data_IF_558083548688
#
_entry.id   IF_558083548688
#
_cell.length_a   1.000
_cell.length_b   1.000
_cell.length_c   1.000
_cell.angle_alpha   90.00
_cell.angle_beta   90.00
_cell.angle_gamma   90.00
#
_symmetry.space_group_name_H-M   'P 1'
#
loop_
_entity.id
_entity.type
_entity.pdbx_description
1 polymer ?
#
# COMPACT_ATOMS: atom_id res chain seq x y z
N UNK A 1 -25.47 7.33 -42.36
CA UNK A 1 -26.27 8.45 -41.51
C UNK A 1 -24.59 9.66 -40.67
N UNK A 2 -24.60 10.17 -40.99
CA UNK A 2 -23.49 11.39 -40.41
C UNK A 2 -24.05 12.47 -39.24
N UNK A 3 -23.24 12.19 -38.07
CA UNK A 3 -23.23 13.33 -37.26
C UNK A 3 -22.49 14.61 -37.04
N UNK A 4 -22.83 15.41 -37.08
CA UNK A 4 -22.12 16.74 -36.82
C UNK A 4 -22.21 17.37 -35.96
N UNK A 5 -21.12 18.03 -34.91
CA UNK A 5 -21.67 18.38 -34.06
C UNK A 5 -20.68 19.54 -33.82
N UNK A 6 -21.19 20.89 -34.17
CA UNK A 6 -20.60 21.93 -33.83
C UNK A 6 -20.36 22.52 -32.68
N UNK A 7 -18.98 22.59 -32.15
CA UNK A 7 -19.00 23.16 -30.75
C UNK A 7 -18.50 24.58 -30.77
N UNK A 8 -18.42 25.43 -29.64
CA UNK A 8 -18.18 26.72 -29.26
C UNK A 8 -16.67 27.09 -28.98
N UNK A 9 -16.16 25.93 -28.53
CA UNK A 9 -15.07 26.19 -28.59
C UNK A 9 -13.73 24.86 -28.71
N UNK A 10 -12.49 24.76 -28.45
CA UNK A 10 -11.86 23.55 -28.82
C UNK A 10 -11.94 22.07 -27.48
N UNK A 11 -11.73 20.98 -28.41
CA UNK A 11 -12.67 20.03 -27.78
C UNK A 11 -11.58 19.05 -28.10
N UNK A 12 -11.40 17.95 -27.05
CA UNK A 12 -10.60 16.88 -27.74
C UNK A 12 -11.59 15.85 -27.69
N UNK A 13 -11.95 15.23 -28.96
CA UNK A 13 -13.06 14.19 -28.91
C UNK A 13 -12.49 12.38 -28.71
N UNK A 14 -13.19 11.25 -27.60
CA UNK A 14 -12.46 10.23 -27.69
C UNK A 14 -14.08 9.56 -28.19
N UNK A 15 -14.32 8.40 -28.91
CA UNK A 15 -15.35 7.68 -29.09
C UNK A 15 -15.05 6.37 -28.76
N UNK A 16 -16.01 5.60 -27.94
CA UNK A 16 -16.22 4.22 -27.72
C UNK A 16 -17.77 3.76 -27.60
N UNK A 17 -17.64 2.35 -27.90
CA UNK A 17 -18.82 2.09 -28.11
C UNK A 17 -19.20 0.51 -27.01
N UNK A 18 -20.25 0.78 -26.00
CA UNK A 18 -20.93 -0.04 -25.34
C UNK A 18 -21.33 -0.67 -25.64
N UNK A 19 -21.10 -2.03 -25.39
CA UNK A 19 -22.43 -3.71 -25.62
C UNK A 19 -23.34 -3.10 -24.45
N UNK A 20 -24.66 -3.79 -25.08
CA UNK A 20 -25.81 -3.92 -24.79
C UNK A 20 -25.42 -4.72 -22.98
N UNK A 21 -26.45 -4.05 -22.23
CA UNK A 21 -26.60 -3.62 -20.52
C UNK A 21 -27.86 -3.40 -20.14
N UNK A 22 -28.45 -4.54 -19.80
CA UNK A 22 -30.01 -4.27 -19.06
C UNK A 22 -31.03 -4.18 -20.27
N UNK A 23 -31.65 -3.03 -20.38
CA UNK A 23 -32.48 -2.72 -21.18
C UNK A 23 -32.25 -1.57 -22.28
N UNK A 24 -30.92 -1.20 -22.32
CA UNK A 24 -29.96 -0.60 -23.04
C UNK A 24 -29.14 -1.50 -24.26
N UNK A 25 -29.47 -0.91 -25.34
CA UNK A 25 -28.71 -1.49 -26.20
C UNK A 25 -27.04 -1.17 -26.77
N UNK A 26 -26.64 -1.10 -27.96
CA UNK A 26 -25.93 -1.01 -27.92
C UNK A 26 -25.20 0.79 -27.71
N UNK A 27 -24.72 1.19 -27.21
CA UNK A 27 -24.68 2.72 -27.34
C UNK A 27 -23.22 3.58 -28.00
N UNK A 28 -23.06 4.61 -28.56
CA UNK A 28 -21.70 5.46 -28.80
C UNK A 28 -21.90 6.18 -28.09
N UNK A 29 -20.35 6.26 -27.23
CA UNK A 29 -19.86 7.29 -26.19
C UNK A 29 -19.40 8.33 -27.20
N UNK A 30 -19.66 9.61 -27.14
CA UNK A 30 -18.44 10.32 -27.33
C UNK A 30 -18.21 11.24 -26.39
N UNK A 31 -17.19 11.10 -26.18
CA UNK A 31 -16.39 11.99 -24.96
C UNK A 31 -15.36 13.38 -25.47
N UNK A 32 -15.95 14.89 -25.04
CA UNK A 32 -15.51 15.85 -25.50
C UNK A 32 -15.21 16.60 -23.96
N UNK A 33 -13.69 16.38 -24.19
CA UNK A 33 -13.00 16.87 -23.33
C UNK A 33 -12.52 18.44 -23.46
N UNK A 34 -12.90 19.64 -23.09
CA UNK A 34 -12.69 20.70 -23.15
C UNK A 34 -10.98 21.38 -23.15
N UNK A 35 -10.17 21.82 -24.37
CA UNK A 35 -8.86 21.99 -24.24
C UNK A 35 -8.47 23.11 -23.64
N UNK A 36 -8.45 22.76 -22.38
CA UNK A 36 -7.51 23.96 -21.13
C UNK A 36 -5.98 24.14 -21.52
N UNK A 37 -5.49 24.56 -22.97
CA UNK A 37 -4.40 25.59 -22.60
C UNK A 37 -4.33 25.95 -21.54
N UNK A 38 -3.18 25.01 -20.51
CA UNK A 38 -2.83 25.46 -19.26
C UNK A 38 -1.24 26.10 -19.66
N UNK A 39 -1.20 26.96 -20.74
CA UNK A 39 -0.02 28.06 -20.39
C UNK A 39 0.90 27.68 -19.13
N UNK A 40 1.25 26.77 -18.62
CA UNK A 40 2.49 26.27 -17.84
C UNK A 40 3.05 28.00 -17.94
N UNK A 41 2.62 29.10 -16.97
CA UNK A 41 3.69 30.16 -16.95
C UNK A 41 4.83 29.69 -16.18
N UNK A 42 6.34 29.70 -16.27
CA UNK A 42 7.11 29.15 -15.79
C UNK A 42 7.40 29.49 -13.88
N UNK A 43 6.43 30.08 -13.37
CA UNK A 43 5.95 30.36 -12.39
C UNK A 43 5.28 29.67 -11.22
N UNK A 44 4.61 28.24 -12.31
CA UNK A 44 3.82 27.33 -11.81
C UNK A 44 5.02 26.27 -11.21
N UNK A 45 6.09 26.20 -12.26
CA UNK A 45 7.01 25.27 -12.07
C UNK A 45 7.54 24.78 -9.69
N UNK A 46 7.89 26.30 -9.65
CA UNK A 46 8.68 26.54 -8.30
C UNK A 46 7.68 26.16 -7.37
N UNK A 47 6.12 26.32 -7.44
CA UNK A 47 5.85 25.73 -6.18
C UNK A 47 5.87 23.90 -5.96
N UNK A 48 6.43 23.52 -5.89
CA UNK A 48 7.06 21.58 -5.57
C UNK A 48 6.19 21.69 -4.25
N UNK A 49 5.03 21.38 -4.37
CA UNK A 49 4.80 21.03 -2.90
C UNK A 49 5.75 19.48 -2.33
N UNK A 50 6.67 19.85 -1.12
CA UNK A 50 7.27 18.66 -1.09
C UNK A 50 6.72 18.12 0.17
N UNK A 51 5.18 17.27 0.17
CA UNK A 51 4.47 16.99 1.04
C UNK A 51 5.20 15.59 1.71
N UNK A 52 4.76 15.00 2.92
CA UNK A 52 5.53 13.79 3.40
C UNK A 52 4.87 12.38 2.64
N UNK A 53 4.81 11.44 2.33
CA UNK A 53 4.42 9.89 2.33
C UNK A 53 3.70 10.01 3.68
N UNK A 54 2.22 9.96 3.48
CA UNK A 54 1.81 9.35 5.06
C UNK A 54 1.79 8.05 4.68
N UNK A 55 1.65 7.51 6.22
CA UNK A 55 1.29 6.30 6.38
C UNK A 55 0.49 5.78 7.30
N UNK A 56 -0.84 5.17 7.52
CA UNK A 56 -1.90 5.23 8.49
C UNK A 56 -1.35 3.26 9.29
N UNK A 57 -0.87 3.51 10.51
CA UNK A 57 -0.39 2.32 10.71
C UNK A 57 -1.43 2.13 11.95
N UNK A 58 -2.24 1.39 11.91
CA UNK A 58 -3.43 1.03 12.40
C UNK A 58 -3.06 -0.53 13.77
N UNK A 59 -3.41 -0.39 14.81
CA UNK A 59 -3.03 -1.27 15.43
C UNK A 59 -4.28 -2.39 15.64
N UNK A 60 -4.77 -3.54 15.28
CA UNK A 60 -5.87 -4.30 15.37
C UNK A 60 -6.34 -4.37 16.91
N UNK A 61 -7.69 -4.47 16.93
CA UNK A 61 -8.44 -4.65 17.94
C UNK A 61 -8.96 -3.41 18.82
N UNK A 62 -8.97 -3.71 20.22
CA UNK A 62 -8.83 -2.61 21.45
C UNK A 62 -9.87 -2.24 22.50
N UNK A 63 -9.72 -2.08 23.63
CA UNK A 63 -11.20 -1.79 24.01
C UNK A 63 -11.79 -3.09 24.71
N UNK A 64 -12.61 -3.00 24.46
CA UNK A 64 -13.66 -4.43 24.76
C UNK A 64 -13.16 -5.44 23.79
N UNK A 65 -12.52 -5.76 22.81
CA UNK A 65 -12.12 -6.67 21.72
C UNK A 65 -10.69 -6.48 22.37
N UNK A 66 -10.25 -7.80 23.02
CA UNK A 66 -8.65 -7.88 23.30
C UNK A 66 -7.95 -8.62 21.87
N UNK A 67 -8.93 -9.09 20.88
CA UNK A 67 -8.30 -9.90 19.97
C UNK A 67 -7.91 -11.09 20.48
N UNK A 68 -6.86 -11.98 19.72
CA UNK A 68 -6.69 -12.90 20.47
C UNK A 68 -5.76 -13.00 21.39
N UNK A 69 -5.99 -14.20 22.14
CA UNK A 69 -5.25 -14.64 23.39
C UNK A 69 -4.07 -15.47 23.18
N UNK A 70 -2.77 -15.25 23.97
CA UNK A 70 -1.90 -16.70 23.90
C UNK A 70 -2.52 -16.54 25.35
N UNK A 71 -1.68 -18.59 25.18
CA UNK A 71 -1.53 -19.44 26.38
C UNK A 71 -1.11 -18.47 27.93
N UNK A 72 -0.06 -17.48 27.83
CA UNK A 72 0.14 -16.41 29.05
C UNK A 72 -0.82 -15.57 29.35
N UNK A 73 -1.59 -15.44 28.88
CA UNK A 73 -2.60 -14.18 29.39
C UNK A 73 -2.55 -13.07 28.27
N UNK A 74 -1.31 -13.11 27.46
CA UNK A 74 -1.07 -11.87 26.58
C UNK A 74 -2.41 -11.55 25.77
N UNK A 75 -2.89 -10.41 25.33
CA UNK A 75 -4.22 -10.02 24.36
C UNK A 75 -3.01 -9.12 23.30
N UNK A 76 -3.71 -9.61 21.99
CA UNK A 76 -3.29 -9.27 20.71
C UNK A 76 -3.44 -7.58 20.67
N UNK A 77 -4.10 -6.79 21.56
CA UNK A 77 -4.90 -5.92 21.51
C UNK A 77 -3.48 -4.95 21.84
N UNK A 78 -2.90 -5.49 22.89
CA UNK A 78 -1.45 -4.94 23.74
C UNK A 78 -0.46 -5.35 22.66
N UNK A 79 -0.38 -6.19 22.24
CA UNK A 79 0.72 -6.37 21.21
C UNK A 79 0.85 -5.59 20.13
N UNK A 80 0.05 -5.55 19.17
CA UNK A 80 -0.51 -4.44 18.33
C UNK A 80 -0.47 -3.14 18.45
N UNK A 81 -1.11 -2.56 19.45
CA UNK A 81 -1.01 -1.41 19.95
C UNK A 81 0.63 -1.01 20.40
N UNK A 82 1.69 -2.11 20.78
CA UNK A 82 3.02 -1.86 21.30
C UNK A 82 3.54 -1.44 19.90
N UNK A 83 3.91 -2.22 18.79
CA UNK A 83 4.17 -2.50 17.20
C UNK A 83 4.04 -1.37 16.69
N UNK A 84 2.79 -1.14 16.45
CA UNK A 84 2.37 0.15 15.69
C UNK A 84 2.65 1.61 16.37
N UNK A 85 2.76 1.64 17.41
CA UNK A 85 3.77 2.72 18.60
C UNK A 85 5.01 2.92 17.42
N UNK A 86 5.61 1.90 17.76
CA UNK A 86 6.92 1.68 17.38
C UNK A 86 7.46 2.08 15.85
N UNK A 87 6.16 1.21 14.81
CA UNK A 87 6.62 1.58 13.74
C UNK A 87 6.13 2.84 13.32
N UNK A 88 5.39 3.45 13.94
CA UNK A 88 5.02 4.95 13.65
C UNK A 88 6.54 5.97 14.06
N UNK A 89 6.66 5.64 15.24
CA UNK A 89 8.09 6.02 15.60
C UNK A 89 9.40 5.89 14.76
N UNK A 90 9.60 4.60 14.24
CA UNK A 90 10.66 4.93 12.87
C UNK A 90 10.20 5.08 11.33
N UNK A 91 9.02 5.26 10.99
CA UNK A 91 8.62 5.80 10.06
C UNK A 91 8.96 7.06 10.04
N UNK A 92 8.87 7.70 11.04
CA UNK A 92 8.73 9.17 11.12
C UNK A 92 9.89 10.07 11.31
N UNK A 93 10.90 9.13 11.89
CA UNK A 93 12.57 9.54 11.43
C UNK A 93 13.37 9.13 10.00
N UNK A 94 11.71 8.63 9.39
CA UNK A 94 12.62 8.35 7.48
C UNK A 94 12.41 9.71 6.81
N UNK A 95 13.28 10.85 6.30
CA UNK A 95 13.23 11.95 5.33
C UNK A 95 11.93 11.54 4.51
N UNK A 96 10.83 12.39 4.54
CA UNK A 96 9.58 12.33 3.59
C UNK A 96 8.59 11.51 3.69
N UNK A 97 8.46 10.54 4.93
CA UNK A 97 7.51 9.79 5.49
C UNK A 97 7.26 10.53 6.54
N UNK A 98 5.83 10.04 6.42
CA UNK A 98 4.94 10.46 8.36
C UNK A 98 4.11 9.32 8.46
N UNK A 99 4.07 8.79 10.04
CA UNK A 99 3.38 8.15 10.15
C UNK A 99 1.79 9.04 10.87
N UNK A 100 0.37 7.76 10.87
CA UNK A 100 -0.40 8.34 11.76
C UNK A 100 -0.86 7.33 12.28
N UNK A 101 -0.93 7.54 13.59
CA UNK A 101 -1.88 6.31 14.06
C UNK A 101 -3.30 5.98 14.26
N UNK A 102 -3.92 5.13 14.21
CA UNK A 102 -5.69 5.43 13.79
C UNK A 102 -5.81 5.40 14.93
N UNK A 103 -5.59 4.45 16.13
CA UNK A 103 -5.58 4.64 17.61
C UNK A 103 -4.50 4.84 18.27
N UNK A 104 -4.09 5.71 19.16
CA UNK A 104 -3.15 5.93 20.10
C UNK A 104 -3.60 5.69 21.80
N UNK A 105 -4.49 4.60 21.89
CA UNK A 105 -4.80 4.01 22.93
C UNK A 105 -5.63 2.80 23.12
N UNK A 106 -5.86 2.75 24.43
CA UNK A 106 -6.46 0.97 24.60
C UNK A 106 -8.00 1.70 24.39
N UNK A 107 -8.94 1.37 23.36
CA UNK A 107 -10.11 1.74 22.35
C UNK A 107 -10.34 0.74 21.75
N UNK A 108 -11.49 0.45 21.47
CA UNK A 108 -11.98 -0.27 20.46
C UNK A 108 -12.47 1.28 19.44
N UNK A 109 -12.45 0.70 17.95
CA UNK A 109 -12.77 1.03 17.19
C UNK A 109 -13.08 0.28 16.20
N UNK A 110 -14.63 0.96 15.37
CA UNK A 110 -15.13 0.04 14.56
C UNK A 110 -14.21 -0.22 13.02
N UNK A 111 -14.36 -1.30 12.45
CA UNK A 111 -13.02 -1.43 11.37
C UNK A 111 -13.32 -0.38 10.22
N UNK A 112 -14.84 0.10 9.76
CA UNK A 112 -15.02 0.63 8.76
C UNK A 112 -14.63 2.30 9.36
N UNK A 113 -14.24 2.87 10.30
CA UNK A 113 -14.01 4.16 10.91
C UNK A 113 -12.35 3.88 10.75
N UNK A 114 -11.76 2.68 11.01
CA UNK A 114 -10.17 2.48 10.56
C UNK A 114 -9.92 3.16 9.38
N UNK A 115 -10.23 2.67 8.32
CA UNK A 115 -10.03 3.25 7.03
C UNK A 115 -10.32 4.40 6.52
N UNK A 116 -11.72 4.71 6.98
CA UNK A 116 -12.28 6.00 6.72
C UNK A 116 -11.20 6.98 7.60
N UNK A 117 -11.06 6.75 8.98
CA UNK A 117 -10.09 8.02 9.56
C UNK A 117 -8.31 7.97 8.24
N UNK A 118 -7.60 6.71 8.02
CA UNK A 118 -6.82 6.58 7.06
C UNK A 118 -6.92 7.72 5.85
N UNK A 119 -8.29 7.62 4.98
CA UNK A 119 -8.78 8.45 4.32
C UNK A 119 -9.19 10.08 4.10
N UNK A 120 -9.08 10.35 5.26
CA UNK A 120 -9.21 12.00 6.50
C UNK A 120 -8.27 12.32 5.93
N UNK A 121 -7.08 11.21 6.49
CA UNK A 121 -6.09 11.62 6.96
C UNK A 121 -4.77 11.94 5.48
N UNK A 122 -5.79 11.29 4.51
CA UNK A 122 -5.12 11.56 3.56
C UNK A 122 -4.14 10.51 2.63
N UNK A 123 -3.50 9.89 3.91
CA UNK A 123 -2.91 8.23 3.74
C UNK A 123 -2.78 8.35 2.47
N UNK A 124 -1.36 8.02 2.21
CA UNK A 124 -0.66 6.93 1.03
C UNK A 124 -0.51 5.87 1.21
N UNK A 125 -0.50 4.97 2.10
CA UNK A 125 -0.60 3.95 2.70
C UNK A 125 -1.80 3.46 3.75
N UNK A 126 -2.34 2.64 4.01
CA UNK A 126 -2.64 1.66 5.35
C UNK A 126 -2.49 0.66 5.96
N UNK A 127 -1.48 0.64 6.99
CA UNK A 127 -1.19 -0.83 7.56
C UNK A 127 -2.14 -1.22 8.59
N UNK A 128 -2.51 -2.28 8.73
CA UNK A 128 -2.95 -2.62 10.02
C UNK A 128 -2.06 -3.90 10.21
N UNK A 129 -2.41 -3.72 11.75
CA UNK A 129 -1.05 -4.52 12.68
C UNK A 129 -1.58 -5.39 13.46
N UNK A 130 -1.55 -7.23 13.21
CA UNK A 130 -2.29 -8.06 13.86
C UNK A 130 -0.96 -9.09 14.43
N UNK A 131 -1.56 -9.95 15.58
CA UNK A 131 -0.63 -11.13 16.08
C UNK A 131 -2.01 -12.15 16.59
N UNK A 132 -2.49 -12.49 14.99
CA UNK A 132 -4.05 -13.59 15.73
C UNK A 132 -3.24 -15.01 15.82
N UNK A 133 -4.66 -15.86 16.52
CA UNK A 133 -4.22 -16.88 16.57
C UNK A 133 -4.61 -17.98 15.67
N UNK A 134 -4.42 -18.94 15.66
CA UNK A 134 -4.52 -20.07 14.47
C UNK A 134 -5.05 -21.24 16.16
N UNK A 135 -5.72 -22.27 15.08
CA UNK A 135 -6.68 -23.56 15.81
C UNK A 135 -5.10 -24.20 16.16
N UNK A 136 -4.14 -24.35 15.10
CA UNK A 136 -2.75 -25.29 15.38
C UNK A 136 -2.02 -24.36 16.25
N UNK A 137 -1.75 -24.90 17.41
CA UNK A 137 -0.60 -24.23 17.91
C UNK A 137 0.79 -24.27 17.73
N UNK A 138 0.75 -24.79 16.38
CA UNK A 138 2.54 -25.11 15.86
C UNK A 138 2.70 -24.46 14.90
N UNK A 139 1.15 -23.60 14.17
CA UNK A 139 1.37 -22.47 13.48
C UNK A 139 2.30 -21.27 13.75
N UNK A 140 3.35 -21.05 13.16
CA UNK A 140 4.32 -20.05 13.60
C UNK A 140 4.54 -19.09 12.17
N UNK A 141 5.01 -18.20 12.32
CA UNK A 141 5.44 -16.95 11.02
C UNK A 141 4.42 -16.09 10.71
N UNK A 142 5.57 -14.92 10.20
CA UNK A 142 4.46 -13.67 9.71
C UNK A 142 3.50 -14.10 8.44
N UNK A 143 2.58 -13.51 8.26
CA UNK A 143 2.04 -13.24 6.84
C UNK A 143 1.63 -12.13 6.67
N UNK A 144 1.16 -11.21 5.34
CA UNK A 144 0.76 -10.23 4.63
C UNK A 144 -0.36 -10.62 3.83
N UNK A 145 -1.75 -9.78 3.88
CA UNK A 145 -2.77 -9.75 3.06
C UNK A 145 -2.96 -8.58 3.01
N UNK A 146 -3.47 -8.70 1.54
CA UNK A 146 -4.58 -7.73 0.99
C UNK A 146 -5.46 -7.73 0.86
N UNK A 147 -6.58 -6.51 0.61
CA UNK A 147 -8.17 -7.30 0.20
C UNK A 147 -8.08 -7.68 -1.38
N UNK A 148 -8.93 -8.57 -1.28
CA UNK A 148 -9.95 -9.67 -1.91
C UNK A 148 -10.99 -9.71 -2.28
N UNK A 149 -11.64 -9.13 -3.82
CA UNK A 149 -13.44 -9.30 -4.37
C UNK A 149 -13.67 -10.62 -4.19
N UNK A 150 -12.85 -11.83 -4.29
CA UNK A 150 -12.83 -12.98 -5.30
C UNK A 150 -13.12 -13.99 -4.03
N UNK A 151 -13.03 -13.73 -2.35
CA UNK A 151 -12.54 -14.47 -1.54
C UNK A 151 -11.34 -15.15 -1.19
N UNK A 152 -11.05 -15.37 -0.21
CA UNK A 152 -9.97 -15.74 0.62
C UNK A 152 -8.70 -16.93 -0.69
N UNK A 153 -7.83 -16.95 -0.55
CA UNK A 153 -6.61 -17.37 -1.32
C UNK A 153 -6.03 -19.10 -0.77
N UNK A 154 -6.79 -18.86 0.47
CA UNK A 154 -6.48 -20.15 1.23
C UNK A 154 -7.82 -20.22 2.27
N UNK A 155 -8.10 -21.48 3.28
CA UNK A 155 -8.54 -21.73 3.97
C UNK A 155 -7.94 -21.14 5.34
N UNK A 156 -7.24 -20.77 6.11
CA UNK A 156 -5.84 -20.02 6.73
C UNK A 156 -6.38 -18.71 6.37
N UNK A 157 -6.57 -18.12 5.29
CA UNK A 157 -6.81 -16.79 5.04
C UNK A 157 -8.73 -16.37 5.24
N UNK A 158 -8.93 -17.18 4.84
CA UNK A 158 -10.80 -17.54 5.12
C UNK A 158 -11.01 -17.72 6.64
N UNK A 159 -10.18 -18.32 7.29
CA UNK A 159 -10.41 -18.46 9.02
C UNK A 159 -10.78 -17.11 9.51
N UNK A 160 -8.87 -16.75 9.08
CA UNK A 160 -8.79 -15.37 9.64
C UNK A 160 -9.86 -13.96 9.35
N UNK A 161 -10.39 -14.06 7.86
CA UNK A 161 -11.01 -13.09 7.32
C UNK A 161 -12.67 -13.15 8.38
N UNK A 162 -12.97 -14.04 8.66
CA UNK A 162 -13.99 -14.19 9.23
C UNK A 162 -14.06 -13.96 11.02
N UNK A 163 -12.41 -14.62 11.56
CA UNK A 163 -12.04 -14.01 12.59
C UNK A 163 -12.09 -12.51 13.08
N UNK A 164 -11.22 -11.55 12.07
CA UNK A 164 -11.22 -10.49 12.08
C UNK A 164 -12.21 -9.56 11.97
N UNK A 165 -13.22 -10.07 11.11
CA UNK A 165 -14.30 -9.33 10.61
C UNK A 165 -15.44 -9.46 11.81
N UNK A 166 -15.56 -10.45 12.62
CA UNK A 166 -16.22 -10.03 13.52
C UNK A 166 -15.62 -9.21 14.80
N UNK A 167 -14.88 -8.84 14.70
CA UNK A 167 -14.17 -8.17 16.06
C UNK A 167 -15.38 -6.47 15.98
N UNK A 168 -16.63 -6.09 15.32
CA UNK A 168 -17.28 -5.19 15.24
C UNK A 168 -18.07 -5.38 16.68
N UNK A 169 -18.92 -6.82 16.14
CA UNK A 169 -19.68 -7.44 16.73
C UNK A 169 -19.27 -7.97 18.08
N UNK A 170 -18.26 -8.01 19.11
CA UNK A 170 -17.58 -8.21 20.07
C UNK A 170 -16.99 -6.65 20.66
N UNK A 171 -16.87 -5.70 19.26
CA UNK A 171 -16.83 -4.51 20.02
C UNK A 171 -17.82 -3.11 20.28
N UNK A 172 -19.37 -4.30 20.12
CA UNK A 172 -20.53 -3.85 20.25
C UNK A 172 -21.21 -3.13 19.76
N UNK A 173 -20.84 -2.40 17.93
CA UNK A 173 -20.91 -2.10 17.31
C UNK A 173 -22.40 -2.40 16.31
N UNK A 174 -23.17 -1.81 15.55
CA UNK A 174 -24.85 -1.80 15.14
C UNK A 174 -24.40 -1.53 13.45
N UNK A 175 -23.51 -1.87 13.05
CA UNK A 175 -24.19 -2.09 11.33
C UNK A 175 -25.41 -1.09 10.61
N UNK A 176 -24.97 -0.07 10.66
CA UNK A 176 -25.99 0.70 9.68
C UNK A 176 -25.37 0.42 8.38
N UNK A 177 -26.06 0.17 7.43
CA UNK A 177 -25.95 -0.35 6.11
C UNK A 177 -26.75 0.76 4.71
N UNK A 178 -26.17 1.80 4.41
CA UNK A 178 -27.15 2.94 3.48
C UNK A 178 -25.76 3.07 1.51
N UNK A 179 -26.52 2.27 0.91
CA UNK A 179 -25.90 1.97 -0.48
C UNK A 179 -26.54 3.19 -1.48
N UNK A 180 -25.10 3.84 -2.02
CA UNK A 180 -25.59 4.97 -3.37
C UNK A 180 -24.56 4.53 -4.83
N UNK A 181 -25.71 4.42 -5.13
CA UNK A 181 -25.07 3.29 -6.62
C UNK A 181 -24.14 4.02 -7.63
N UNK A 182 -24.58 5.30 -7.82
CA UNK A 182 -23.30 6.16 -8.48
C UNK A 182 -22.11 6.28 -7.74
N UNK A 183 -21.94 6.47 -6.73
CA UNK A 183 -20.36 5.99 -6.44
C UNK A 183 -20.21 5.07 -6.82
N UNK A 184 -20.49 3.45 -7.28
CA UNK A 184 -20.17 2.36 -6.92
C UNK A 184 -19.06 1.79 -8.50
N UNK A 185 -19.49 2.88 -9.62
CA UNK A 185 -19.01 3.03 -10.17
C UNK A 185 -16.91 3.46 -11.25
N UNK A 186 -17.27 4.58 -10.14
CA UNK A 186 -15.87 5.30 -9.98
C UNK A 186 -15.46 5.19 -9.09
N UNK A 187 -15.99 4.13 -7.82
CA UNK A 187 -15.15 3.30 -6.92
C UNK A 187 -14.11 2.08 -7.55
N UNK A 188 -14.81 1.68 -8.17
CA UNK A 188 -14.29 0.34 -8.85
C UNK A 188 -12.83 0.44 -9.65
N UNK A 189 -12.89 1.57 -10.31
CA UNK A 189 -11.28 2.07 -11.39
C UNK A 189 -10.56 2.34 -10.00
N UNK A 190 -10.88 2.89 -9.18
CA UNK A 190 -9.92 3.47 -8.06
C UNK A 190 -9.72 2.36 -7.65
N UNK A 191 -10.52 1.46 -6.97
CA UNK A 191 -10.18 0.05 -6.17
C UNK A 191 -9.15 -0.91 -6.95
N UNK A 192 -9.36 -0.98 -7.94
CA UNK A 192 -8.55 -1.71 -8.75
C UNK A 192 -6.88 -1.25 -8.81
N UNK A 193 -6.57 -0.05 -8.83
CA UNK A 193 -5.22 1.09 -8.79
C UNK A 193 -4.68 0.61 -7.17
N UNK A 194 -5.81 1.09 -6.30
CA UNK A 194 -5.47 0.89 -5.05
C UNK A 194 -5.24 -0.77 -4.56
N UNK A 195 -5.91 -1.45 -5.39
CA UNK A 195 -5.41 -2.70 -4.97
C UNK A 195 -4.13 -3.11 -5.97
N UNK A 196 -3.96 -3.17 -6.87
CA UNK A 196 -2.33 -3.28 -7.13
C UNK A 196 -1.65 -2.50 -6.84
N UNK A 197 -1.07 -1.33 -5.85
CA UNK A 197 -0.71 -0.79 -5.78
C UNK A 197 -0.11 -1.39 -3.40
N UNK A 198 -1.50 -1.77 -3.65
CA UNK A 198 -1.57 -2.71 -2.14
C UNK A 198 -0.37 -3.92 -2.19
N UNK A 199 -0.49 -4.73 -3.41
CA UNK A 199 0.03 -6.06 -3.97
C UNK A 199 1.35 -5.60 -3.89
N UNK A 200 1.84 -4.48 -4.46
CA UNK A 200 2.99 -4.28 -4.56
C UNK A 200 4.07 -3.94 -3.03
N UNK A 201 3.21 -2.84 -2.49
CA UNK A 201 3.87 -2.54 -1.37
C UNK A 201 3.84 -3.55 -0.30
N UNK A 202 2.94 -4.70 -0.54
CA UNK A 202 2.82 -5.61 0.90
C UNK A 202 3.86 -7.02 0.09
N UNK A 203 4.27 -6.85 -1.24
CA UNK A 203 5.32 -7.95 -1.72
C UNK A 203 6.68 -7.04 -0.62
N UNK A 204 6.62 -5.79 -0.74
CA UNK A 204 8.30 -5.19 -0.25
C UNK A 204 8.14 -5.65 1.03
N UNK A 205 7.13 -5.63 1.78
CA UNK A 205 7.09 -5.34 3.21
C UNK A 205 7.43 -7.22 3.49
N UNK A 206 6.49 -8.33 3.16
CA UNK A 206 6.70 -9.54 3.33
C UNK A 206 8.11 -9.68 2.93
N UNK A 207 8.94 -9.47 1.51
CA UNK A 207 10.65 -9.55 1.18
C UNK A 207 11.38 -8.68 2.39
N UNK A 208 10.87 -7.83 2.70
CA UNK A 208 11.68 -7.41 4.54
C UNK A 208 11.41 -8.34 5.30
N UNK A 209 10.16 -8.77 5.84
CA UNK A 209 9.98 -9.27 7.12
C UNK A 209 11.00 -11.03 7.25
N UNK A 210 10.82 -11.28 5.59
CA UNK A 210 11.59 -13.04 5.30
C UNK A 210 13.31 -12.62 5.61
N UNK A 211 13.54 -11.57 5.89
CA UNK A 211 15.15 -11.16 6.61
C UNK A 211 15.10 -11.81 8.13
N UNK A 212 13.83 -11.19 8.51
CA UNK A 212 13.85 -11.88 10.44
C UNK A 212 13.83 -13.30 10.45
N UNK A 213 12.82 -13.50 9.97
CA UNK A 213 12.50 -15.37 9.61
C UNK A 213 12.05 -15.67 8.79
N UNK A 214 11.84 -16.96 8.40
CA UNK A 214 10.68 -17.62 7.45
C UNK A 214 8.88 -17.10 7.85
N UNK A 215 8.32 -16.67 6.53
CA UNK A 215 7.19 -16.08 6.86
C UNK A 215 6.53 -17.63 6.61
N UNK A 216 5.24 -17.57 7.54
CA UNK A 216 3.70 -18.77 7.59
C UNK A 216 4.01 -19.04 5.75
N UNK A 217 3.70 -17.90 5.07
CA UNK A 217 3.50 -18.21 3.14
C UNK A 217 4.68 -17.27 2.95
N UNK A 218 4.82 -17.93 1.93
CA UNK A 218 5.97 -17.74 0.40
C UNK A 218 5.58 -16.42 -0.16
N UNK A 219 4.49 -15.88 -0.20
CA UNK A 219 3.78 -15.19 -1.08
C UNK A 219 2.87 -14.26 -0.31
N UNK A 220 2.21 -13.19 -0.82
CA UNK A 220 1.01 -12.31 -0.20
C UNK A 220 -0.07 -12.88 -0.04
N UNK A 221 -1.13 -12.98 0.88
CA UNK A 221 -2.41 -13.45 0.87
C UNK A 221 -3.42 -12.75 0.81
N UNK A 222 -4.57 -13.22 -0.13
CA UNK A 222 -5.73 -12.54 -0.14
C UNK A 222 -7.20 -12.70 0.76
N UNK A 223 -7.93 -11.97 1.65
CA UNK A 223 -9.04 -12.57 1.90
C UNK A 223 -10.19 -10.82 1.95
N UNK A 224 -10.94 -11.09 1.88
CA UNK A 224 -12.04 -9.74 2.01
C UNK A 224 -12.64 -9.36 3.02
N UNK A 225 -11.15 -8.97 3.98
CA UNK A 225 -11.05 -7.94 5.30
C UNK A 225 -11.64 -7.36 5.02
N UNK A 226 -12.83 -6.39 6.21
CA UNK A 226 -13.10 -5.19 6.13
C UNK A 226 -12.77 -4.08 6.38
N UNK A 227 -11.57 -3.77 7.00
CA UNK A 227 -11.08 -3.22 7.30
C UNK A 227 -9.69 -3.06 6.50
N UNK A 228 -9.93 -3.27 5.39
CA UNK A 228 -8.53 -3.06 4.35
C UNK A 228 -9.86 -2.62 2.93
N UNK A 229 -11.02 -2.36 2.81
CA UNK A 229 -12.38 -2.18 2.35
C UNK A 229 -12.12 -0.69 2.03
N UNK A 230 -10.98 0.45 1.87
CA UNK A 230 -10.70 1.63 1.31
C UNK A 230 -10.58 1.33 -0.02
N UNK A 231 -11.44 2.29 -0.70
CA UNK A 231 -11.47 2.69 -1.97
C UNK A 231 -10.46 3.49 -2.71
N UNK A 232 -9.25 4.16 -2.68
CA UNK A 232 -8.59 4.88 -2.78
C UNK A 232 -7.54 4.39 -1.78
N UNK A 233 -7.23 4.47 -0.89
CA UNK A 233 -5.94 4.37 -0.07
C UNK A 233 -5.28 2.77 -0.14
N UNK A 234 -4.42 1.99 -0.81
CA UNK A 234 -3.81 0.88 -0.64
C UNK A 234 -3.84 0.39 0.84
N UNK A 235 -3.71 -0.80 1.17
CA UNK A 235 -4.31 -0.83 1.76
C UNK A 235 -3.52 -2.84 2.69
N UNK A 236 -3.06 -2.76 3.50
CA UNK A 236 -2.41 -4.12 3.67
C UNK A 236 -2.45 -5.00 5.50
N UNK A 237 -2.78 -5.62 5.68
CA UNK A 237 -2.86 -6.36 6.75
C UNK A 237 -1.77 -7.36 6.79
N UNK A 238 -0.78 -7.13 8.31
CA UNK A 238 0.05 -8.10 8.59
C UNK A 238 0.00 -9.02 9.96
N UNK A 239 0.06 -9.99 9.65
CA UNK A 239 0.20 -11.11 11.19
C UNK A 239 1.88 -11.15 11.40
N UNK A 240 1.94 -10.16 12.46
CA UNK A 240 3.25 -10.11 13.23
C UNK A 240 3.96 -11.65 13.17
N UNK A 241 3.04 -12.63 13.94
CA UNK A 241 3.07 -13.86 14.53
C UNK A 241 2.14 -14.07 14.67
N UNK A 242 2.12 -15.38 15.11
CA UNK A 242 0.52 -16.13 15.63
C UNK A 242 0.63 -16.34 17.81
N UNK A 243 -0.62 -15.43 17.88
CA UNK A 243 -0.08 -15.40 19.46
C UNK A 243 -0.78 -16.61 20.55
N UNK A 244 -0.97 -17.23 19.03
CA UNK A 244 -1.80 -18.87 20.07
C UNK A 244 -0.04 -19.82 20.21
N UNK A 245 0.69 -19.58 19.48
CA UNK A 245 2.40 -20.41 19.52
C UNK A 245 3.07 -19.66 20.59
N UNK A 246 3.29 -20.20 21.65
CA UNK A 246 4.12 -20.29 22.73
C UNK A 246 5.28 -19.30 22.15
N UNK A 247 6.50 -19.97 22.44
CA UNK A 247 7.57 -19.32 21.64
C UNK A 247 7.41 -18.22 20.56
N UNK A 248 6.44 -18.00 19.78
CA UNK A 248 5.57 -16.63 19.19
C UNK A 248 5.47 -15.82 20.02
N UNK A 249 4.40 -15.81 21.17
CA UNK A 249 3.72 -15.20 22.61
C UNK A 249 5.22 -14.63 23.22
N UNK A 250 5.88 -15.74 23.20
CA UNK A 250 6.76 -15.01 23.94
C UNK A 250 8.08 -14.00 23.46
N UNK A 251 8.51 -14.13 22.37
CA UNK A 251 8.77 -12.96 21.47
C UNK A 251 8.16 -12.08 21.34
N UNK A 252 7.05 -11.80 20.87
CA UNK A 252 6.34 -10.67 20.79
C UNK A 252 5.85 -9.57 22.15
N UNK A 253 6.00 -10.44 22.97
CA UNK A 253 6.46 -9.82 24.64
C UNK A 253 7.81 -8.77 24.64
N UNK A 254 8.65 -9.46 23.63
CA UNK A 254 10.09 -9.13 23.79
C UNK A 254 9.89 -7.33 23.08
N UNK A 255 10.78 -6.49 23.47
CA UNK A 255 11.05 -5.31 23.18
C UNK A 255 11.82 -5.20 21.52
N UNK A 256 12.98 -5.90 21.88
CA UNK A 256 13.51 -6.45 20.88
C UNK A 256 13.05 -6.93 19.51
N UNK A 257 11.92 -8.05 19.38
CA UNK A 257 11.21 -8.55 19.07
C UNK A 257 10.09 -7.73 17.74
N UNK A 258 9.63 -6.82 18.33
CA UNK A 258 8.82 -5.69 18.41
C UNK A 258 9.57 -4.54 17.46
N UNK A 259 10.64 -4.20 17.67
CA UNK A 259 11.76 -3.35 16.91
C UNK A 259 12.12 -3.93 15.61
N UNK A 260 12.70 -5.22 16.02
CA UNK A 260 12.89 -6.30 14.27
C UNK A 260 11.74 -5.85 13.44
N UNK A 261 10.65 -6.24 13.87
CA UNK A 261 9.07 -6.44 13.03
C UNK A 261 9.09 -4.55 12.65
N UNK A 262 9.09 -3.73 13.23
CA UNK A 262 8.88 -2.10 13.04
C UNK A 262 9.70 -2.16 12.00
N UNK A 263 10.81 -2.09 12.55
CA UNK A 263 12.06 -1.54 11.51
C UNK A 263 11.88 -2.65 9.70
N UNK A 264 12.09 -3.91 9.88
CA UNK A 264 11.34 -4.33 8.33
C UNK A 264 10.43 -3.84 7.76
N UNK A 265 9.18 -3.71 8.94
CA UNK A 265 7.43 -2.97 7.94
C UNK A 265 8.37 -1.77 7.54
N UNK A 266 8.69 -1.13 8.02
CA UNK A 266 9.77 0.41 7.50
C UNK A 266 9.89 -0.15 6.03
N UNK A 267 11.33 -0.99 6.18
CA UNK A 267 12.08 -1.21 5.29
C UNK A 267 11.48 -1.51 3.95
N UNK A 268 10.15 -2.45 4.50
CA UNK A 268 9.59 -2.87 3.44
C UNK A 268 8.96 -1.17 2.51
N UNK A 269 7.99 -0.41 3.36
CA UNK A 269 7.34 0.52 3.16
C UNK A 269 7.92 1.51 2.37
N UNK A 270 9.12 1.62 3.22
CA UNK A 270 10.62 2.90 2.57
C UNK A 270 11.00 2.03 0.92
N UNK A 271 11.31 0.70 0.73
CA UNK A 271 11.28 0.32 -0.37
C UNK A 271 10.33 0.48 -1.52
N UNK A 272 9.09 0.46 -1.11
CA UNK A 272 8.00 0.65 -2.72
C UNK A 272 8.40 2.02 -2.72
N UNK A 273 7.89 2.92 -2.01
CA UNK A 273 7.63 4.53 -2.20
C UNK A 273 8.69 5.13 -2.86
N UNK A 274 10.06 4.64 -2.70
CA UNK A 274 11.11 4.83 -3.41
C UNK A 274 11.02 4.26 -4.47
N UNK A 275 10.38 3.43 -5.31
CA UNK A 275 10.77 2.76 -6.26
C UNK A 275 9.60 3.31 -7.04
N UNK A 276 8.28 3.63 -6.28
CA UNK A 276 7.33 4.20 -6.89
C UNK A 276 6.61 5.70 -5.92
N UNK A 277 7.52 6.79 -6.21
CA UNK A 277 6.80 7.62 -4.66
C UNK A 277 6.05 8.64 -6.09
N UNK A 278 4.85 8.56 -5.17
CA UNK A 278 3.90 9.69 -5.81
C UNK A 278 3.94 11.03 -6.02
N UNK A 279 3.53 11.42 -6.77
CA UNK A 279 3.86 12.80 -7.34
C UNK A 279 3.64 14.10 -6.00
N UNK A 280 4.53 15.07 -6.19
CA UNK A 280 4.18 16.32 -5.20
C UNK A 280 5.01 15.71 -3.85
N UNK A 281 5.69 14.70 -3.83
CA UNK A 281 6.22 13.96 -2.44
C UNK A 281 7.69 14.44 -2.47
N UNK A 282 8.17 14.93 -1.17
CA UNK A 282 9.88 14.83 -1.18
C UNK A 282 10.32 14.00 -1.62
N UNK A 283 9.86 12.90 -1.31
CA UNK A 283 10.56 11.16 -2.20
C UNK A 283 10.51 11.58 -3.65
N UNK A 284 9.65 11.67 -4.38
CA UNK A 284 9.52 11.96 -5.67
C UNK A 284 10.58 13.31 -6.38
N UNK A 285 10.79 14.12 -5.04
CA UNK A 285 11.63 15.46 -5.41
C UNK A 285 13.04 15.07 -5.14
N UNK A 286 13.14 14.74 -3.85
CA UNK A 286 14.63 14.40 -3.66
C UNK A 286 15.06 13.73 -3.45
N UNK A 287 14.66 12.20 -4.26
CA UNK A 287 15.06 10.54 -4.70
C UNK A 287 15.43 11.04 -6.20
N UNK A 288 16.11 11.43 -6.76
CA UNK A 288 16.59 11.43 -7.73
C UNK A 288 16.60 10.19 -8.15
N UNK A 289 15.40 10.07 -9.60
CA UNK A 289 15.10 8.94 -10.31
C UNK A 289 15.66 7.70 -9.89
N UNK A 290 15.53 6.98 -9.54
CA UNK A 290 16.36 5.90 -9.74
C UNK A 290 15.98 4.60 -10.78
N UNK A 291 15.86 5.27 -11.54
CA UNK A 291 15.71 5.11 -13.32
C UNK A 291 15.71 5.57 -13.80
N UNK A 292 16.51 5.30 -15.11
CA UNK A 292 16.39 5.94 -16.38
C UNK A 292 15.97 5.28 -17.76
N UNK A 293 14.82 5.44 -18.41
CA UNK A 293 14.60 5.14 -19.58
C UNK A 293 15.42 5.82 -20.63
N UNK A 294 16.63 4.48 -21.35
CA UNK A 294 17.39 4.90 -22.71
C UNK A 294 16.38 5.06 -23.63
N UNK A 295 16.50 6.65 -24.03
CA UNK A 295 16.49 7.10 -25.16
C UNK A 295 17.39 6.86 -26.30
N UNK A 296 16.61 7.02 -27.37
CA UNK A 296 17.78 7.33 -28.97
C UNK A 296 19.25 8.25 -28.27
N UNK A 297 20.40 7.73 -28.40
CA UNK A 297 21.31 8.28 -28.85
C UNK A 297 21.98 8.50 -26.95
N UNK A 298 21.34 7.56 -26.11
CA UNK A 298 21.92 7.21 -25.01
C UNK A 298 23.29 6.31 -24.67
N UNK A 299 24.32 6.69 -24.22
CA UNK A 299 25.35 5.33 -24.08
C UNK A 299 25.30 5.38 -22.37
N UNK A 300 25.72 4.14 -21.94
CA UNK A 300 26.12 3.74 -20.53
C UNK A 300 26.55 4.52 -19.74
N UNK A 301 27.66 5.17 -20.28
CA UNK A 301 28.75 6.51 -19.72
C UNK A 301 28.06 7.58 -19.59
N UNK A 302 27.39 7.98 -21.54
CA UNK A 302 26.99 9.34 -20.58
C UNK A 302 25.59 9.03 -19.78
N UNK A 303 25.26 8.40 -19.40
CA UNK A 303 24.02 7.93 -18.46
C UNK A 303 24.72 7.96 -17.42
N UNK A 304 25.74 7.39 -16.72
CA UNK A 304 26.26 7.29 -15.48
C UNK A 304 26.99 8.69 -15.19
N UNK A 305 27.67 9.53 -16.17
CA UNK A 305 27.95 10.99 -15.39
C UNK A 305 27.00 11.79 -15.62
N UNK A 306 25.71 11.80 -16.37
CA UNK A 306 24.45 12.42 -16.14
C UNK A 306 24.16 12.24 -14.56
N UNK A 307 23.92 11.16 -14.21
CA UNK A 307 23.17 10.68 -12.75
C UNK A 307 24.71 10.95 -11.94
N UNK A 308 25.93 11.11 -12.16
CA UNK A 308 26.95 10.95 -10.86
C UNK A 308 27.16 9.47 -10.59
N UNK A 309 26.70 8.54 -10.91
CA UNK A 309 27.61 7.45 -10.61
C UNK A 309 28.75 6.65 -11.89
N UNK A 310 29.24 5.61 -10.56
CA UNK A 310 30.20 5.09 -11.66
C UNK A 310 29.32 3.96 -12.89
N UNK A 311 29.85 4.12 -13.76
CA UNK A 311 29.53 3.37 -14.74
C UNK A 311 29.94 1.85 -14.31
N UNK A 312 30.82 1.11 -13.38
CA UNK A 312 30.77 -0.09 -12.95
C UNK A 312 29.39 -0.30 -11.60
N UNK A 313 28.82 0.37 -11.07
CA UNK A 313 28.24 0.70 -9.99
C UNK A 313 26.48 0.02 -11.03
N UNK A 314 26.58 1.22 -11.83
CA UNK A 314 25.24 1.29 -12.87
C UNK A 314 25.16 0.10 -13.67
N UNK A 315 26.29 -0.46 -13.67
CA UNK A 315 26.47 -2.36 -14.91
C UNK A 315 25.43 -3.13 -13.45
N UNK A 316 26.51 -2.96 -11.79
CA UNK A 316 26.22 -3.98 -11.04
C UNK A 316 25.04 -3.85 -11.33
N UNK A 317 24.03 -2.29 -10.69
CA UNK A 317 22.62 -2.50 -10.14
C UNK A 317 21.58 -2.97 -11.41
N UNK A 318 22.10 -3.27 -12.83
CA UNK A 318 21.16 -3.80 -13.51
C UNK A 318 21.87 -4.87 -14.27
N UNK A 319 22.61 -5.91 -13.40
CA UNK A 319 23.23 -7.33 -13.75
C UNK A 319 23.81 -7.27 -15.25
N UNK A 320 23.87 -6.40 -15.71
CA UNK A 320 25.25 -5.70 -17.00
C UNK A 320 26.17 -6.31 -16.88
N UNK A 321 26.49 -7.42 -18.04
CA UNK A 321 28.60 -7.51 -18.11
C UNK A 321 28.54 -6.56 -19.14
N UNK A 322 28.39 -6.17 -20.39
CA UNK A 322 28.61 -5.42 -21.06
C UNK A 322 28.09 -4.11 -21.13
N UNK A 323 28.71 -3.11 -22.09
CA UNK A 323 27.90 -1.67 -22.27
C UNK A 323 26.96 -1.62 -22.75
N UNK A 324 26.33 -2.68 -23.69
CA UNK A 324 25.10 -2.36 -24.55
C UNK A 324 23.95 -2.16 -24.35
N UNK A 325 23.10 -1.33 -24.11
CA UNK A 325 21.99 -0.86 -23.78
C UNK A 325 20.97 -0.59 -25.13
N UNK A 326 19.49 -1.04 -24.87
CA UNK A 326 18.81 -0.78 -25.99
C UNK A 326 18.07 0.22 -25.14
N UNK A 327 17.39 1.14 -27.07
CA UNK A 327 16.23 1.97 -26.63
C UNK A 327 15.04 1.76 -25.82
N UNK A 328 15.07 2.47 -25.17
CA UNK A 328 13.46 1.95 -24.35
C UNK A 328 13.43 0.77 -23.40
N UNK A 329 14.55 0.32 -22.70
CA UNK A 329 15.25 -0.45 -21.42
C UNK A 329 15.07 0.71 -20.56
N UNK A 330 14.92 -0.35 -19.62
CA UNK A 330 14.92 0.78 -18.23
C UNK A 330 15.97 0.44 -17.01
N UNK A 331 16.93 1.32 -16.71
CA UNK A 331 18.30 1.15 -15.83
C UNK A 331 17.96 1.41 -14.70
N UNK A 332 18.52 0.77 -14.01
CA UNK A 332 17.90 1.27 -12.15
C UNK A 332 19.44 1.61 -12.06
N UNK A 333 19.67 3.21 -11.31
CA UNK A 333 20.39 4.16 -11.46
C UNK A 333 21.30 3.68 -9.86
N UNK A 334 22.37 3.07 -9.75
CA UNK A 334 22.24 3.04 -8.25
C UNK A 334 22.68 4.31 -7.14
N UNK A 335 22.17 3.86 -6.18
CA UNK A 335 22.42 5.57 -4.89
C UNK A 335 23.55 5.56 -5.07
N UNK A 336 23.76 7.17 -4.80
CA UNK A 336 24.89 7.95 -4.71
C UNK A 336 25.07 7.75 -2.97
N UNK A 337 25.60 6.92 -2.33
CA UNK A 337 26.38 7.22 -1.12
C UNK A 337 27.29 7.83 -0.77
N UNK A 338 26.73 9.39 0.06
CA UNK A 338 27.87 10.36 0.34
C UNK A 338 29.17 9.94 0.51
#
# INVERSE_FOLDING_TARGET
>A
MRLVFDLSSDHKAKSFLLKPAQQYGHRLVIQLDKHKAQKKTVKQVLNKVDRDIIVAVDAGHGGEDPGASGASGTHEKDITLKIAKKLASVIDKEPGMKAVLIRTGDYYLALNKRYKQAREKQADLFVSIHADAFTDPRVHGMSVYILSKRGATSEAAKWLEQSENNSDLVGGVVLEDKDNILAKVLLDLSQNASMEASLNSAEKVLASLKKIEKPHKKYVERANFVVLRSPDVPSMLIETAYISNPEEEKRLRTNEFQDKLAHAIKDGIKSYFYQSPPPNTWIANHVKSTKHTVASGDTLGAIAEAYKVSMRDLKKANNKKTNTILVGEVLVLPKITP
#
